data_IF_012768246850
#
_entry.id   IF_012768246850
#
_cell.length_a   1.000
_cell.length_b   1.000
_cell.length_c   1.000
_cell.angle_alpha   90.00
_cell.angle_beta   90.00
_cell.angle_gamma   90.00
#
_symmetry.space_group_name_H-M   'P 1'
#
loop_
_entity.id
_entity.type
_entity.pdbx_description
1 polymer ?
#
# COMPACT_ATOMS: atom_id res chain seq x y z
N UNK A 1 65.34 20.81 -11.38
CA UNK A 1 64.69 21.35 -11.30
C UNK A 1 63.12 21.05 -11.86
N UNK A 2 62.55 20.59 -11.14
CA UNK A 2 60.52 20.20 -11.39
C UNK A 2 60.27 21.38 -12.12
N UNK A 3 59.76 21.10 -13.35
CA UNK A 3 58.65 21.82 -14.14
C UNK A 3 57.15 22.05 -12.74
N UNK A 4 56.97 22.63 -12.40
CA UNK A 4 55.70 22.51 -12.16
C UNK A 4 54.45 22.83 -12.99
N UNK A 5 53.94 22.25 -13.12
CA UNK A 5 52.45 22.26 -14.24
C UNK A 5 51.50 22.72 -13.69
N UNK A 6 51.47 24.01 -13.88
CA UNK A 6 50.27 24.45 -13.83
C UNK A 6 48.92 24.62 -13.96
N UNK A 7 47.48 24.41 -13.24
CA UNK A 7 46.35 24.32 -13.99
C UNK A 7 46.07 25.26 -15.06
N UNK A 8 45.66 24.77 -15.82
CA UNK A 8 44.63 25.41 -17.44
C UNK A 8 43.37 25.91 -16.67
N UNK A 9 43.10 27.24 -17.12
CA UNK A 9 41.77 27.68 -17.66
C UNK A 9 41.05 26.72 -18.46
N UNK A 10 40.98 25.91 -19.25
CA UNK A 10 40.91 24.92 -20.03
C UNK A 10 39.73 23.63 -19.22
N UNK A 11 41.01 23.50 -18.66
CA UNK A 11 40.93 22.11 -17.45
C UNK A 11 39.91 22.55 -16.66
N UNK A 12 39.24 23.61 -16.15
CA UNK A 12 38.65 23.68 -14.81
C UNK A 12 37.36 24.08 -15.64
N UNK A 13 37.49 24.66 -16.88
CA UNK A 13 36.40 24.69 -17.25
C UNK A 13 35.19 23.96 -18.32
N UNK A 14 36.27 22.87 -18.32
CA UNK A 14 35.65 21.53 -18.91
C UNK A 14 34.61 20.68 -17.44
N UNK A 15 35.65 21.25 -16.55
CA UNK A 15 34.81 20.02 -15.15
C UNK A 15 33.56 21.03 -14.91
N UNK A 16 33.51 22.21 -14.99
CA UNK A 16 32.65 23.00 -14.96
C UNK A 16 31.28 22.69 -15.38
N UNK A 17 31.63 22.26 -16.59
CA UNK A 17 30.66 21.80 -17.94
C UNK A 17 29.81 20.64 -17.38
N UNK A 18 30.76 19.30 -17.32
CA UNK A 18 30.59 17.89 -17.37
C UNK A 18 29.62 18.26 -16.12
N UNK A 19 30.32 18.86 -14.32
CA UNK A 19 29.29 19.08 -13.52
C UNK A 19 27.92 19.33 -13.79
N UNK A 20 27.63 20.87 -14.77
CA UNK A 20 26.50 21.24 -14.97
C UNK A 20 25.53 20.25 -15.73
N UNK A 21 26.29 19.30 -16.69
CA UNK A 21 25.41 18.58 -17.39
C UNK A 21 25.09 17.14 -16.20
N UNK A 22 25.63 16.64 -15.17
CA UNK A 22 25.66 15.38 -14.57
C UNK A 22 24.55 16.31 -13.65
N UNK A 23 24.51 17.20 -13.24
CA UNK A 23 23.58 17.54 -12.02
C UNK A 23 21.89 18.18 -13.14
N UNK A 24 22.01 18.21 -14.13
CA UNK A 24 20.63 18.51 -14.89
C UNK A 24 20.32 16.98 -14.92
N UNK A 25 20.81 15.70 -14.87
CA UNK A 25 20.27 14.59 -15.18
C UNK A 25 20.02 13.72 -13.91
N UNK A 26 20.76 14.30 -12.74
CA UNK A 26 20.67 13.41 -11.57
C UNK A 26 20.14 12.97 -10.72
N UNK A 27 18.56 14.03 -11.57
CA UNK A 27 17.53 13.98 -10.61
C UNK A 27 16.41 12.32 -11.15
N UNK A 28 17.32 11.22 -10.72
CA UNK A 28 15.99 9.75 -11.31
C UNK A 28 14.69 10.07 -10.82
N UNK A 29 13.57 10.07 -11.19
CA UNK A 29 12.42 10.29 -11.05
C UNK A 29 11.82 9.43 -10.00
N UNK A 30 12.38 9.64 -8.39
CA UNK A 30 11.97 8.32 -7.62
C UNK A 30 10.52 8.06 -6.97
N UNK A 31 9.78 9.25 -7.53
CA UNK A 31 8.58 9.48 -7.60
C UNK A 31 7.52 8.04 -8.02
N UNK A 32 7.70 6.77 -8.89
CA UNK A 32 7.07 5.38 -8.69
C UNK A 32 7.77 4.80 -8.42
N UNK A 33 8.66 4.55 -7.70
CA UNK A 33 8.87 3.72 -6.62
C UNK A 33 8.10 3.74 -5.34
N UNK A 34 7.96 4.61 -4.83
CA UNK A 34 7.84 4.65 -3.17
C UNK A 34 5.99 4.28 -3.30
N UNK A 35 5.37 4.84 -4.66
CA UNK A 35 3.87 4.43 -4.99
C UNK A 35 3.68 2.53 -5.23
N UNK A 36 4.54 2.02 -6.20
CA UNK A 36 4.31 0.85 -6.19
C UNK A 36 4.78 0.42 -4.69
N UNK A 37 6.04 0.54 -3.84
CA UNK A 37 6.10 -0.19 -2.32
C UNK A 37 4.65 0.23 -1.62
N UNK A 38 3.78 1.54 -1.71
CA UNK A 38 2.93 1.06 -1.39
C UNK A 38 1.46 0.56 -1.35
N UNK A 39 1.66 0.73 -3.35
CA UNK A 39 0.78 -0.38 -3.48
C UNK A 39 0.79 -1.65 -3.27
N UNK A 40 2.07 -2.24 -3.41
CA UNK A 40 2.68 -3.44 -2.76
C UNK A 40 2.23 -4.03 -1.36
N UNK A 41 2.18 -2.81 0.09
CA UNK A 41 1.80 -2.92 1.21
C UNK A 41 0.32 -2.97 1.26
N UNK A 42 -0.61 -2.61 0.58
CA UNK A 42 -2.11 -2.75 0.21
C UNK A 42 -2.02 -3.99 -0.41
N UNK A 43 -1.85 -4.41 -1.09
CA UNK A 43 -1.94 -5.66 -1.56
C UNK A 43 -1.44 -7.02 -0.24
N UNK A 44 -0.46 -6.75 0.29
CA UNK A 44 -0.42 -7.09 1.89
C UNK A 44 -1.54 -7.20 3.17
N UNK A 45 -1.65 -5.98 3.06
CA UNK A 45 -2.34 -5.73 3.72
C UNK A 45 -4.23 -6.53 3.86
N UNK A 46 -4.28 -6.29 2.38
CA UNK A 46 -5.87 -7.31 2.01
C UNK A 46 -5.49 -8.36 1.99
N UNK A 47 -4.58 -9.09 1.87
CA UNK A 47 -4.06 -10.92 1.79
C UNK A 47 -4.02 -11.19 3.69
N UNK A 48 -3.67 -10.28 4.30
CA UNK A 48 -3.61 -10.54 5.94
C UNK A 48 -5.36 -10.50 5.94
N UNK A 49 -6.39 -9.85 5.95
CA UNK A 49 -7.53 -9.40 5.92
C UNK A 49 -8.33 -10.76 5.57
N UNK A 50 -8.05 -11.17 4.29
CA UNK A 50 -8.39 -12.59 3.53
C UNK A 50 -8.33 -13.43 4.94
N UNK A 51 -7.06 -13.48 4.92
CA UNK A 51 -6.85 -14.65 5.74
C UNK A 51 -7.48 -14.65 7.10
N UNK A 52 -7.73 -13.57 7.96
CA UNK A 52 -8.72 -13.55 8.99
C UNK A 52 -9.84 -13.56 8.58
N UNK A 53 -10.45 -13.23 7.48
CA UNK A 53 -11.97 -13.42 7.07
C UNK A 53 -12.16 -15.06 7.05
N UNK A 54 -11.38 -15.73 6.25
CA UNK A 54 -11.38 -17.44 6.14
C UNK A 54 -11.21 -17.82 7.67
N UNK A 55 -10.69 -17.56 8.63
CA UNK A 55 -9.98 -18.37 9.77
C UNK A 55 -12.02 -17.77 10.04
N UNK A 56 -12.25 -16.55 10.21
CA UNK A 56 -13.69 -15.79 11.19
C UNK A 56 -14.56 -17.26 10.40
N UNK A 57 -14.73 -17.12 9.17
CA UNK A 57 -15.93 -18.27 8.35
C UNK A 57 -15.38 -19.24 9.37
N UNK A 58 -14.00 -19.82 9.21
CA UNK A 58 -14.08 -21.66 9.32
C UNK A 58 -14.59 -21.88 11.01
N UNK A 59 -14.64 -20.45 12.15
CA UNK A 59 -15.12 -20.36 13.28
C UNK A 59 -16.84 -20.17 13.39
N UNK A 60 -17.52 -19.81 12.46
CA UNK A 60 -19.00 -19.80 12.43
C UNK A 60 -19.41 -20.09 11.04
N UNK A 61 -19.02 -21.50 10.71
CA UNK A 61 -19.65 -22.43 10.40
C UNK A 61 -19.83 -21.60 8.39
N UNK A 62 -19.06 -21.42 7.67
CA UNK A 62 -19.13 -20.87 6.72
C UNK A 62 -19.17 -19.41 6.93
N UNK A 63 -19.91 -19.00 7.45
CA UNK A 63 -20.52 -17.51 7.83
C UNK A 63 -19.51 -16.34 7.59
N UNK A 64 -19.62 -15.20 7.13
CA UNK A 64 -18.56 -14.24 6.75
C UNK A 64 -19.15 -13.02 7.99
N UNK A 65 -18.51 -12.24 8.51
CA UNK A 65 -18.64 -11.21 9.71
C UNK A 65 -19.84 -10.21 8.59
N UNK A 66 -20.61 -9.35 9.64
CA UNK A 66 -21.50 -8.82 8.88
C UNK A 66 -20.81 -7.08 9.03
N UNK A 67 -19.68 -7.08 9.61
CA UNK A 67 -19.16 -5.73 9.63
C UNK A 67 -17.93 -6.54 10.21
N UNK A 68 -17.02 -6.09 9.46
CA UNK A 68 -15.55 -6.17 8.85
C UNK A 68 -14.67 -6.39 10.40
N UNK A 69 -14.85 -5.27 11.00
CA UNK A 69 -14.28 -5.10 12.97
C UNK A 69 -14.84 -6.39 13.98
N UNK A 70 -15.33 -7.14 13.45
CA UNK A 70 -15.06 -8.28 14.39
C UNK A 70 -14.45 -9.26 14.01
N UNK A 71 -13.59 -8.90 13.15
CA UNK A 71 -12.27 -9.74 13.34
C UNK A 71 -11.34 -9.58 14.18
N UNK A 72 -11.36 -8.16 14.96
CA UNK A 72 -10.45 -7.62 15.95
C UNK A 72 -10.99 -8.38 17.01
N UNK A 73 -12.71 -8.46 17.13
CA UNK A 73 -13.31 -8.70 18.96
C UNK A 73 -12.71 -10.33 18.72
N UNK A 74 -12.61 -10.71 17.39
CA UNK A 74 -12.11 -12.83 17.65
C UNK A 74 -10.74 -12.56 18.05
N UNK A 75 -9.75 -11.88 17.65
CA UNK A 75 -8.67 -12.10 17.43
C UNK A 75 -8.18 -12.97 16.37
N UNK A 76 -8.62 -12.41 15.59
CA UNK A 76 -8.26 -12.89 13.71
C UNK A 76 -7.69 -12.32 13.51
N UNK A 77 -7.02 -11.16 13.53
CA UNK A 77 -5.94 -9.96 13.46
C UNK A 77 -4.61 -10.23 13.76
N UNK A 78 -3.27 -10.24 13.29
CA UNK A 78 -2.25 -10.31 13.81
C UNK A 78 -2.08 -9.41 15.04
N UNK A 79 -1.70 -9.09 15.91
CA UNK A 79 -1.79 -8.10 17.19
C UNK A 79 -3.04 -7.60 17.71
N UNK A 80 -4.07 -8.20 17.20
CA UNK A 80 -5.36 -7.62 17.67
C UNK A 80 -5.68 -6.27 16.67
N UNK A 81 -4.78 -5.75 15.74
CA UNK A 81 -5.92 -4.50 14.85
C UNK A 81 -5.35 -4.91 13.46
N UNK A 82 -6.21 -4.01 12.72
CA UNK A 82 -5.67 -4.01 11.38
C UNK A 82 -5.01 -3.63 10.80
N UNK A 83 -4.15 -3.95 9.58
CA UNK A 83 -3.26 -3.70 9.45
C UNK A 83 -3.05 -1.82 8.88
N UNK A 84 -1.48 -1.13 8.80
CA UNK A 84 -1.03 -0.05 8.67
C UNK A 84 -1.82 0.39 7.39
N UNK A 85 -2.41 1.58 6.65
CA UNK A 85 -2.84 2.35 6.09
C UNK A 85 -1.10 2.72 5.26
N UNK A 86 -0.59 2.74 4.47
CA UNK A 86 0.60 3.42 4.19
C UNK A 86 0.76 5.07 3.83
N UNK A 87 -0.35 5.40 3.76
CA UNK A 87 -0.42 6.54 3.59
C UNK A 87 -0.08 8.09 5.03
N UNK A 88 -1.19 7.08 6.05
CA UNK A 88 -1.56 7.59 7.46
C UNK A 88 -0.52 6.99 8.45
N UNK A 89 -0.07 5.68 8.31
CA UNK A 89 0.80 4.97 9.23
C UNK A 89 0.16 5.07 10.27
N UNK A 90 -1.49 4.75 10.51
CA UNK A 90 -2.11 4.01 11.42
C UNK A 90 -3.09 2.78 10.52
N UNK A 91 -3.88 2.42 11.58
CA UNK A 91 -4.42 1.12 11.05
C UNK A 91 -5.78 1.58 10.40
N UNK A 92 -6.21 0.82 9.26
CA UNK A 92 -7.03 1.07 8.22
C UNK A 92 -8.36 1.30 9.26
N UNK A 93 -8.91 2.35 9.03
CA UNK A 93 -10.20 2.60 9.90
C UNK A 93 -11.81 1.64 9.47
N UNK A 94 -11.53 0.79 10.08
CA UNK A 94 -12.82 -0.27 10.38
C UNK A 94 -13.28 -0.19 11.73
N UNK A 95 -14.54 0.96 11.82
CA UNK A 95 -15.00 1.03 12.97
C UNK A 95 -16.91 0.19 12.67
N UNK A 96 -17.32 0.31 13.92
CA UNK A 96 -18.81 -0.92 14.15
C UNK A 96 -19.27 -0.26 13.09
N UNK A 97 -19.48 0.92 12.04
CA UNK A 97 -20.61 0.53 11.09
C UNK A 97 -20.51 1.48 9.85
N UNK A 98 -18.79 1.54 9.59
CA UNK A 98 -17.92 2.04 8.28
C UNK A 98 -16.81 1.27 8.42
N UNK A 99 -16.99 0.69 6.76
CA UNK A 99 -15.49 0.36 6.46
C UNK A 99 -14.80 1.55 6.64
N UNK A 100 -13.36 1.32 6.09
CA UNK A 100 -12.59 2.01 5.87
C UNK A 100 -12.43 3.17 4.22
N UNK A 101 -13.95 3.38 4.64
CA UNK A 101 -14.25 4.18 3.16
C UNK A 101 -13.99 5.94 3.31
N UNK A 102 -13.01 6.30 4.23
CA UNK A 102 -12.59 7.73 5.10
C UNK A 102 -11.69 8.39 3.44
N UNK A 103 -12.03 9.26 2.90
CA UNK A 103 -11.43 10.15 1.67
C UNK A 103 -8.89 9.63 2.05
N UNK A 104 -9.18 9.15 2.96
CA UNK A 104 -7.94 8.64 2.69
C UNK A 104 -7.14 7.62 1.91
N UNK A 105 -6.17 8.31 0.98
CA UNK A 105 -5.51 7.65 0.00
C UNK A 105 -5.23 5.87 0.75
N UNK A 106 -5.46 5.45 -0.41
CA UNK A 106 -4.82 3.81 -0.26
C UNK A 106 -6.53 3.18 0.36
N UNK A 107 -6.95 3.40 0.49
CA UNK A 107 -8.40 2.76 0.72
C UNK A 107 -8.75 1.54 1.35
N UNK A 108 -9.50 0.50 1.82
CA UNK A 108 -9.68 -1.13 2.05
C UNK A 108 -11.15 -0.51 2.62
N UNK A 109 -11.95 -1.85 1.13
CA UNK A 109 -13.56 -1.63 1.60
C UNK A 109 -13.62 -2.79 1.65
N UNK A 110 -14.77 -3.24 2.07
CA UNK A 110 -15.07 -4.52 2.67
C UNK A 110 -16.77 -4.89 2.25
N UNK A 111 -17.15 -5.33 1.75
CA UNK A 111 -18.67 -5.66 1.19
C UNK A 111 -19.22 -7.33 1.59
N UNK A 112 -20.10 -7.13 1.99
CA UNK A 112 -20.59 -9.00 2.29
C UNK A 112 -21.94 -9.09 1.89
N UNK A 113 -22.50 -10.21 1.34
CA UNK A 113 -24.05 -10.20 0.76
C UNK A 113 -24.42 -10.57 2.23
N UNK A 114 -26.02 -10.12 2.12
CA UNK A 114 -26.87 -10.09 2.86
C UNK A 114 -27.07 -10.98 4.07
N UNK A 115 -26.91 -12.51 3.09
CA UNK A 115 -26.93 -13.44 3.45
C UNK A 115 -25.24 -13.99 4.23
N UNK A 116 -24.52 -13.54 4.08
CA UNK A 116 -23.14 -13.50 4.57
C UNK A 116 -22.56 -14.59 4.42
N UNK A 117 -22.78 -15.10 3.10
CA UNK A 117 -22.02 -16.32 2.70
C UNK A 117 -20.93 -15.68 1.77
N UNK A 118 -20.94 -14.65 1.17
CA UNK A 118 -19.38 -14.65 0.27
C UNK A 118 -18.92 -12.97 0.78
N UNK A 119 -18.17 -12.63 0.18
CA UNK A 119 -17.44 -11.14 0.77
C UNK A 119 -16.83 -10.88 -0.46
N UNK A 120 -16.04 -9.29 -0.45
CA UNK A 120 -15.13 -9.03 -1.51
C UNK A 120 -14.59 -7.58 -0.93
N UNK A 121 -13.33 -7.99 -0.44
CA UNK A 121 -12.62 -7.16 -0.09
C UNK A 121 -11.62 -6.40 -1.13
N UNK A 122 -11.84 -4.84 -1.55
CA UNK A 122 -10.98 -3.76 -2.27
C UNK A 122 -10.46 -3.08 -2.13
N UNK A 123 -9.22 -3.02 -2.31
CA UNK A 123 -7.75 -2.47 -2.25
C UNK A 123 -7.48 -1.39 -3.32
N UNK A 124 -7.48 0.00 -2.84
CA UNK A 124 -7.40 0.65 -3.80
C UNK A 124 -6.09 1.65 -3.75
N UNK A 125 -5.66 1.79 -5.04
CA UNK A 125 -4.94 3.01 -5.01
C UNK A 125 -4.50 4.63 -4.29
N UNK A 126 -3.28 5.55 -4.46
CA UNK A 126 -3.73 6.75 -4.47
C UNK A 126 -4.64 7.75 -4.04
N UNK A 127 -5.34 7.40 -5.07
CA UNK A 127 -6.51 8.28 -6.17
C UNK A 127 -7.32 7.67 -5.16
N UNK A 128 -7.70 6.66 -4.93
CA UNK A 128 -8.87 5.98 -4.63
C UNK A 128 -9.87 5.53 -5.45
N UNK A 129 -9.39 5.55 -6.64
CA UNK A 129 -10.62 5.23 -8.02
C UNK A 129 -9.52 3.99 -8.61
N UNK A 130 -8.34 3.94 -8.70
CA UNK A 130 -7.60 2.53 -9.42
C UNK A 130 -7.55 1.53 -8.58
N UNK A 131 -8.01 0.34 -8.27
CA UNK A 131 -8.38 -0.73 -7.94
C UNK A 131 -6.98 -1.83 -8.12
N UNK A 132 -6.34 -1.61 -6.79
CA UNK A 132 -4.45 -2.32 -6.71
C UNK A 132 -5.32 -3.50 -6.45
N UNK A 133 -6.50 -4.22 -6.29
CA UNK A 133 -6.47 -5.61 -5.86
C UNK A 133 -7.79 -5.88 -5.18
N UNK A 134 -8.27 -6.62 -5.75
CA UNK A 134 -9.85 -7.29 -5.26
C UNK A 134 -9.83 -8.79 -5.14
N UNK A 135 -10.45 -9.51 -3.90
CA UNK A 135 -10.35 -10.48 -3.60
C UNK A 135 -12.13 -11.18 -2.89
N UNK A 136 -12.52 -11.90 -3.46
CA UNK A 136 -13.75 -12.10 -2.94
C UNK A 136 -13.54 -13.72 -1.98
N UNK A 137 -15.13 -14.54 -1.46
CA UNK A 137 -14.59 -15.54 -0.67
C UNK A 137 -14.56 -16.84 -1.83
N UNK A 138 -15.00 -16.15 -3.68
CA UNK A 138 -14.68 -17.48 -4.62
C UNK A 138 -13.29 -17.33 -4.97
N UNK A 139 -12.75 -16.55 -4.58
CA UNK A 139 -10.82 -16.51 -5.14
C UNK A 139 -10.53 -15.09 -5.75
N UNK A 140 -9.37 -14.79 -6.00
CA UNK A 140 -8.98 -13.38 -6.53
C UNK A 140 -9.24 -12.82 -7.70
N UNK A 141 -10.16 -11.52 -7.94
CA UNK A 141 -10.42 -11.12 -9.16
C UNK A 141 -9.59 -9.87 -9.42
N UNK A 142 -8.59 -10.17 -10.63
CA UNK A 142 -7.63 -9.83 -11.37
C UNK A 142 -8.79 -8.33 -12.04
#
# INVERSE_FOLDING_TARGET
MRKERGFTLIELMVVIVIIAILAAVALPNFMGATERARESAVRSAVKTIQTALEMYATDNNGYYPSFVYSLTQGNYLPGGKFPNNPATNAPYGFTSNSNDSGESAYKIVYSVTSDNTAYTITGYGKDNQKVVISVSSAGTIK
#
